data_IF_889911355627
#
_entry.id   IF_889911355627
#
_cell.length_a   1.000
_cell.length_b   1.000
_cell.length_c   1.000
_cell.angle_alpha   90.00
_cell.angle_beta   90.00
_cell.angle_gamma   90.00
#
_symmetry.space_group_name_H-M   'P 1'
#
loop_
_entity.id
_entity.type
_entity.pdbx_description
1 polymer ?
#
# COMPACT_ATOMS: atom_id res chain seq x y z
N UNK A 1 12.10 -6.12 -51.36
CA UNK A 1 12.16 -4.54 -51.92
C UNK A 1 11.99 -3.52 -51.36
N UNK A 2 13.44 -2.11 -51.44
CA UNK A 2 13.55 -1.37 -50.98
C UNK A 2 13.22 -0.40 -50.92
N UNK A 3 12.84 0.44 -49.81
CA UNK A 3 12.49 2.23 -49.65
C UNK A 3 13.05 2.50 -48.83
N UNK A 4 14.22 3.01 -48.89
CA UNK A 4 15.31 4.56 -47.55
C UNK A 4 14.06 5.10 -47.79
N UNK A 5 13.57 6.34 -46.72
CA UNK A 5 13.77 7.40 -47.00
C UNK A 5 14.47 8.25 -45.73
N UNK A 6 15.61 8.98 -46.45
CA UNK A 6 16.17 9.64 -45.22
C UNK A 6 15.24 11.24 -45.31
N UNK A 7 15.11 12.21 -44.34
CA UNK A 7 15.31 13.60 -44.15
C UNK A 7 15.68 14.12 -43.34
N UNK A 8 16.88 14.41 -43.30
CA UNK A 8 17.88 15.61 -42.22
C UNK A 8 16.70 17.12 -42.20
N UNK A 9 17.87 17.88 -41.54
CA UNK A 9 17.79 19.36 -41.28
C UNK A 9 16.81 20.02 -41.07
N UNK A 10 17.19 20.93 -39.93
CA UNK A 10 18.56 22.14 -39.77
C UNK A 10 18.42 22.41 -39.02
N UNK A 11 19.48 23.10 -37.93
CA UNK A 11 20.14 23.98 -37.20
C UNK A 11 19.92 25.71 -37.92
N UNK A 12 19.20 26.03 -36.95
CA UNK A 12 19.60 27.69 -36.96
C UNK A 12 19.98 28.03 -35.56
N UNK A 13 21.28 28.91 -35.82
CA UNK A 13 21.47 29.39 -34.71
C UNK A 13 21.15 31.20 -34.68
N UNK A 14 20.64 31.42 -33.74
CA UNK A 14 20.34 33.26 -33.67
C UNK A 14 21.00 33.10 -32.20
N UNK A 15 22.05 33.91 -32.03
CA UNK A 15 22.93 34.43 -31.07
C UNK A 15 22.07 36.28 -31.84
N UNK A 16 21.85 37.12 -30.82
CA UNK A 16 22.10 38.36 -30.24
C UNK A 16 21.81 39.10 -28.80
N UNK A 17 23.04 39.54 -28.61
CA UNK A 17 23.30 40.75 -27.54
C UNK A 17 21.85 41.47 -26.85
N UNK A 18 22.10 41.44 -25.11
CA UNK A 18 21.71 42.66 -24.47
C UNK A 18 22.40 43.07 -23.39
N UNK A 19 23.11 43.35 -22.93
CA UNK A 19 23.67 43.96 -21.92
C UNK A 19 22.92 45.15 -21.05
N UNK A 20 23.34 44.33 -19.74
CA UNK A 20 22.58 44.97 -18.96
C UNK A 20 22.69 44.77 -17.30
N UNK A 21 24.09 45.38 -16.74
CA UNK A 21 24.25 45.60 -15.09
C UNK A 21 23.88 46.84 -14.59
N UNK A 22 23.21 46.40 -13.38
CA UNK A 22 23.48 47.80 -12.38
C UNK A 22 24.09 47.36 -11.44
N UNK A 23 25.23 47.45 -10.98
CA UNK A 23 25.90 47.57 -9.82
C UNK A 23 25.23 48.37 -8.60
N UNK A 24 25.25 48.06 -7.22
CA UNK A 24 25.22 48.65 -6.09
C UNK A 24 24.04 48.83 -5.28
N UNK A 25 24.03 48.18 -4.35
CA UNK A 25 25.00 48.88 -2.97
C UNK A 25 25.02 48.33 -1.86
N UNK A 26 26.22 47.92 -1.21
CA UNK A 26 26.54 47.39 0.03
C UNK A 26 26.20 48.14 1.01
N UNK A 27 25.45 48.15 1.90
CA UNK A 27 25.01 48.37 3.15
C UNK A 27 25.31 47.53 4.18
N UNK A 28 26.99 47.70 4.91
CA UNK A 28 27.33 47.12 6.06
C UNK A 28 26.33 47.60 7.51
N UNK A 29 25.64 46.46 8.08
CA UNK A 29 25.27 47.35 9.55
C UNK A 29 25.99 46.43 10.14
N UNK A 30 26.54 47.09 10.60
CA UNK A 30 27.53 46.51 11.76
C UNK A 30 26.35 46.47 13.08
N UNK A 31 26.57 45.62 13.87
CA UNK A 31 25.60 45.73 15.46
C UNK A 31 25.22 44.49 15.66
N UNK A 32 25.87 43.46 16.35
CA UNK A 32 25.76 42.52 17.47
C UNK A 32 25.11 42.85 18.33
N UNK A 33 24.35 42.15 19.27
CA UNK A 33 24.84 41.32 20.03
C UNK A 33 24.25 39.82 20.13
N UNK A 34 25.12 38.88 20.99
CA UNK A 34 25.04 37.30 21.21
C UNK A 34 24.02 37.54 22.52
N UNK A 35 23.05 37.02 22.33
CA UNK A 35 22.55 36.38 23.49
C UNK A 35 22.21 34.93 23.42
N UNK A 36 22.31 33.75 24.52
CA UNK A 36 22.72 32.09 24.08
C UNK A 36 21.21 31.85 24.24
N UNK A 37 20.75 30.31 23.73
CA UNK A 37 20.15 29.43 23.90
C UNK A 37 19.39 29.36 22.55
N UNK A 38 20.11 28.01 22.23
CA UNK A 38 19.00 27.36 21.31
C UNK A 38 18.39 26.68 22.58
N UNK A 39 16.52 27.17 21.72
CA UNK A 39 15.64 26.02 22.78
C UNK A 39 15.73 24.80 21.39
N UNK A 40 15.90 23.49 22.11
CA UNK A 40 15.75 22.21 21.45
C UNK A 40 14.29 21.94 20.57
N UNK A 41 14.44 22.08 19.48
CA UNK A 41 13.30 22.12 18.28
C UNK A 41 12.95 20.77 18.74
N UNK A 42 12.01 20.60 19.70
CA UNK A 42 11.05 19.81 19.94
C UNK A 42 10.40 19.65 18.89
N UNK A 43 10.37 19.01 18.09
CA UNK A 43 10.09 18.42 16.62
C UNK A 43 8.59 19.30 16.98
N UNK A 44 7.79 19.85 16.56
CA UNK A 44 6.37 20.50 16.35
C UNK A 44 5.37 19.87 15.46
N UNK A 45 5.55 18.61 15.68
CA UNK A 45 4.33 18.21 14.86
C UNK A 45 3.39 18.69 14.69
N UNK A 46 3.10 19.56 14.02
CA UNK A 46 1.83 20.07 13.31
C UNK A 46 1.03 19.41 13.08
N UNK A 47 -0.09 19.12 14.43
CA UNK A 47 -0.92 18.66 14.40
C UNK A 47 -2.34 19.64 13.44
N UNK A 48 -2.34 19.33 12.15
CA UNK A 48 -3.77 19.51 11.29
C UNK A 48 -4.94 19.03 12.07
N UNK A 49 -5.69 19.71 12.93
CA UNK A 49 -7.71 18.75 12.67
C UNK A 49 -7.77 17.94 11.71
N UNK A 50 -7.30 16.97 11.48
CA UNK A 50 -8.19 16.15 10.30
C UNK A 50 -7.44 15.02 9.68
N UNK A 51 -5.81 15.45 9.32
CA UNK A 51 -5.11 14.71 8.95
C UNK A 51 -5.15 13.29 9.28
N UNK A 52 -5.29 12.49 7.99
CA UNK A 52 -5.04 11.36 8.51
C UNK A 52 -4.10 10.43 8.24
N UNK A 53 -4.26 9.18 9.71
CA UNK A 53 -2.88 8.80 10.20
C UNK A 53 -3.06 7.49 9.73
N UNK A 54 -2.13 6.28 9.69
CA UNK A 54 -1.91 5.08 9.86
C UNK A 54 -3.07 4.34 11.19
N UNK A 55 -2.28 4.79 12.28
CA UNK A 55 -2.41 4.22 13.36
C UNK A 55 -4.19 4.04 13.82
N UNK A 56 -4.61 5.83 13.61
CA UNK A 56 -6.09 6.06 14.00
C UNK A 56 -7.07 5.39 12.85
N UNK A 57 -6.67 5.65 11.53
CA UNK A 57 -7.52 6.02 10.13
C UNK A 57 -7.59 4.75 9.36
N UNK A 58 -6.41 3.84 9.54
CA UNK A 58 -5.87 3.05 8.41
C UNK A 58 -5.91 1.84 8.94
N UNK A 59 -5.11 1.64 10.14
CA UNK A 59 -5.12 0.34 10.56
C UNK A 59 -6.04 -0.42 10.79
N UNK A 60 -7.15 0.24 10.85
CA UNK A 60 -8.46 -0.79 11.27
C UNK A 60 -9.13 -1.08 9.96
N UNK A 61 -8.80 -0.10 8.66
CA UNK A 61 -8.85 -0.97 7.22
C UNK A 61 -8.21 -1.88 7.36
N UNK A 62 -7.16 -2.30 7.04
CA UNK A 62 -6.25 -3.32 7.00
C UNK A 62 -6.71 -4.09 7.56
N UNK A 63 -6.91 -4.04 9.10
CA UNK A 63 -6.72 -4.88 9.99
C UNK A 63 -7.62 -6.02 9.38
N UNK A 64 -9.12 -5.05 9.55
CA UNK A 64 -10.45 -6.61 9.20
C UNK A 64 -10.06 -6.84 7.83
N UNK A 65 -9.77 -5.97 6.49
CA UNK A 65 -10.41 -6.23 5.37
C UNK A 65 -8.98 -7.25 4.85
N UNK A 66 -7.63 -6.88 5.03
CA UNK A 66 -6.69 -7.51 4.62
C UNK A 66 -5.97 -8.03 5.28
N UNK A 67 -5.36 -7.95 6.51
CA UNK A 67 -4.96 -9.34 7.44
C UNK A 67 -5.28 -10.23 7.42
N UNK A 68 -6.14 -11.25 7.26
CA UNK A 68 -6.46 -12.39 6.72
C UNK A 68 -5.90 -12.93 6.41
N UNK A 69 -5.57 -12.49 5.34
CA UNK A 69 -4.36 -12.88 4.20
C UNK A 69 -3.62 -12.44 4.26
N UNK A 70 -3.11 -11.42 3.93
CA UNK A 70 -1.60 -10.73 4.48
C UNK A 70 -0.71 -11.03 5.58
N UNK A 71 -0.97 -11.87 6.32
CA UNK A 71 0.16 -12.56 7.50
C UNK A 71 0.85 -13.66 7.66
N UNK A 72 2.15 -13.78 8.40
CA UNK A 72 2.74 -15.22 8.51
C UNK A 72 1.94 -16.09 8.51
N UNK A 73 2.53 -17.04 7.50
CA UNK A 73 1.62 -18.11 7.40
C UNK A 73 0.33 -18.39 6.36
N UNK A 74 0.10 -17.18 5.97
CA UNK A 74 -1.48 -17.02 5.07
C UNK A 74 -1.13 -17.09 3.39
N UNK A 75 -2.16 -16.83 2.63
CA UNK A 75 -2.13 -16.91 1.32
C UNK A 75 -1.57 -16.24 0.96
N UNK A 76 -1.50 -14.50 1.45
CA UNK A 76 -0.78 -13.71 0.36
C UNK A 76 0.98 -13.74 0.84
N UNK A 77 1.51 -13.49 -0.17
CA UNK A 77 3.66 -13.49 -0.11
C UNK A 77 3.66 -12.28 0.48
N UNK A 78 3.27 -11.61 1.76
CA UNK A 78 4.19 -10.59 2.50
C UNK A 78 2.66 -10.62 3.75
N UNK A 79 3.03 -9.64 4.59
CA UNK A 79 2.42 -9.34 5.78
C UNK A 79 1.96 -7.85 5.77
N UNK A 80 0.76 -7.50 6.25
CA UNK A 80 0.47 -6.50 6.66
C UNK A 80 -0.06 -6.18 8.00
N UNK A 81 0.68 -6.46 8.64
CA UNK A 81 0.07 -6.25 9.95
C UNK A 81 1.28 -5.11 10.96
N UNK A 82 1.64 -4.59 10.45
CA UNK A 82 2.53 -2.98 11.15
C UNK A 82 2.19 -2.11 9.93
N UNK A 83 2.83 -0.80 10.37
CA UNK A 83 2.68 0.29 9.54
C UNK A 83 4.00 0.65 8.75
N UNK A 84 5.30 -0.39 8.92
CA UNK A 84 5.92 -0.57 8.16
C UNK A 84 5.92 -1.29 7.00
N UNK A 85 5.26 -2.34 7.02
CA UNK A 85 4.77 -3.85 5.66
C UNK A 85 4.01 -2.61 4.75
N UNK A 86 2.95 -2.10 5.60
CA UNK A 86 1.80 -1.34 4.81
C UNK A 86 2.31 0.03 4.31
N UNK A 87 2.80 0.78 4.63
CA UNK A 87 3.97 2.24 4.08
C UNK A 87 4.24 1.72 3.17
N UNK A 88 5.64 0.55 3.07
CA UNK A 88 6.35 -0.19 2.30
C UNK A 88 5.64 -0.33 0.95
N UNK A 89 4.25 -0.30 0.74
CA UNK A 89 3.43 -0.90 -0.24
C UNK A 89 2.21 -0.21 -0.01
N UNK A 90 2.52 1.14 0.15
CA UNK A 90 0.68 2.62 0.21
C UNK A 90 0.57 2.32 -1.11
N UNK A 91 1.35 2.83 -2.20
CA UNK A 91 1.12 3.28 -3.52
C UNK A 91 0.43 2.03 -4.10
N UNK A 92 0.76 0.80 -4.10
CA UNK A 92 0.26 -0.22 -4.43
C UNK A 92 -1.20 -0.40 -3.80
N UNK A 93 -1.13 -0.59 -2.52
CA UNK A 93 -2.06 -0.85 -1.92
C UNK A 93 -3.15 0.55 -2.57
N UNK A 94 -3.20 1.92 -2.49
CA UNK A 94 -4.00 2.63 -3.04
C UNK A 94 -4.55 2.32 -4.51
N UNK A 95 -3.34 1.49 -5.21
CA UNK A 95 -3.84 1.60 -6.44
C UNK A 95 -4.91 0.17 -6.64
N UNK A 96 -4.38 -1.25 -5.63
CA UNK A 96 -5.40 -2.31 -6.26
C UNK A 96 -6.62 -2.51 -5.25
N UNK A 97 -7.26 -0.86 -4.32
CA UNK A 97 -8.29 -1.21 -3.70
C UNK A 97 -9.17 0.09 -4.32
N UNK A 98 -8.55 1.28 -5.18
CA UNK A 98 -8.96 2.09 -6.02
C UNK A 98 -9.64 0.88 -7.71
N UNK A 99 -8.86 0.22 -8.17
CA UNK A 99 -9.08 -0.49 -8.94
C UNK A 99 -10.10 -1.88 -8.53
N UNK A 100 -10.68 -2.45 -7.17
CA UNK A 100 -11.40 -3.54 -6.94
C UNK A 100 -10.76 -4.48 -7.12
N UNK A 101 -9.31 -4.48 -7.30
CA UNK A 101 -8.43 -5.89 -7.21
C UNK A 101 -8.72 -7.04 -5.68
N UNK A 102 -7.92 -5.67 -4.79
CA UNK A 102 -8.09 -6.12 -3.35
C UNK A 102 -9.20 -5.36 -2.42
N UNK A 103 -9.99 -6.12 -1.73
CA UNK A 103 -9.66 -7.59 -1.17
C UNK A 103 -10.44 -8.21 -2.47
N UNK A 104 -10.07 -9.49 -2.61
CA UNK A 104 -10.35 -10.68 -3.95
C UNK A 104 -11.68 -10.91 -4.04
N UNK A 105 -12.83 -9.99 -4.55
CA UNK A 105 -14.28 -10.07 -4.66
C UNK A 105 -14.95 -9.97 -6.02
N UNK A 106 -15.11 -11.24 -6.81
CA UNK A 106 -15.94 -11.24 -7.84
C UNK A 106 -16.94 -10.92 -7.96
N UNK A 107 -18.12 -11.22 -7.42
CA UNK A 107 -19.41 -11.29 -7.48
C UNK A 107 -19.95 -9.58 -7.54
N UNK A 108 -20.21 -9.54 -8.53
CA UNK A 108 -21.07 -8.29 -8.45
C UNK A 108 -22.18 -7.85 -7.60
N UNK A 109 -22.54 -6.51 -7.07
CA UNK A 109 -23.55 -6.15 -6.30
C UNK A 109 -24.38 -6.08 -7.44
N UNK A 110 -25.61 -7.26 -6.84
CA UNK A 110 -26.51 -7.35 -7.32
C UNK A 110 -28.15 -6.64 -6.54
N UNK A 111 -29.13 -7.63 -6.65
CA UNK A 111 -29.97 -7.13 -5.73
C UNK A 111 -29.87 -7.83 -4.20
N UNK A 112 -28.96 -8.46 -4.14
CA UNK A 112 -28.60 -9.68 -3.25
C UNK A 112 -27.60 -8.85 -2.59
N UNK A 113 -27.39 -9.20 -1.14
CA UNK A 113 -26.44 -8.80 -0.31
C UNK A 113 -25.98 -10.49 -0.06
N UNK A 114 -24.62 -10.03 -0.16
CA UNK A 114 -23.35 -11.89 0.32
C UNK A 114 -23.19 -11.44 1.53
N UNK A 115 -23.38 -12.26 2.56
CA UNK A 115 -22.99 -12.42 3.77
C UNK A 115 -21.36 -12.65 3.63
N UNK A 116 -20.59 -11.91 4.47
CA UNK A 116 -19.32 -12.10 4.77
C UNK A 116 -18.88 -10.81 3.46
N UNK A 117 -19.36 -10.57 2.57
CA UNK A 117 -18.59 -9.75 1.43
C UNK A 117 -17.45 -8.98 1.37
N UNK A 118 -16.37 -8.90 0.86
CA UNK A 118 -15.21 -8.30 1.04
C UNK A 118 -15.29 -7.48 0.28
N UNK A 119 -15.46 -6.20 0.17
CA UNK A 119 -15.54 -5.14 -0.06
C UNK A 119 -15.09 -3.88 0.93
N UNK A 120 -14.35 -3.31 0.25
CA UNK A 120 -13.96 -2.09 0.88
C UNK A 120 -15.09 -0.78 0.38
N UNK A 121 -15.74 0.21 1.30
CA UNK A 121 -16.82 0.83 0.93
C UNK A 121 -16.04 2.50 0.19
N UNK A 122 -16.38 2.83 -0.53
CA UNK A 122 -16.17 4.21 -1.75
C UNK A 122 -15.32 4.87 -0.27
N UNK A 123 -15.56 5.23 0.72
CA UNK A 123 -15.17 5.91 1.84
C UNK A 123 -13.66 5.66 2.12
N UNK A 124 -13.98 4.23 2.30
CA UNK A 124 -12.52 3.06 2.76
C UNK A 124 -11.12 3.53 2.06
N UNK A 125 -11.93 3.44 0.64
CA UNK A 125 -10.51 3.67 -0.31
C UNK A 125 -10.55 5.05 -0.59
N UNK A 126 -11.20 5.76 -0.58
CA UNK A 126 -10.64 7.36 -0.63
C UNK A 126 -9.62 7.66 0.56
N UNK A 127 -10.09 7.35 1.74
CA UNK A 127 -9.66 7.55 2.73
C UNK A 127 -8.34 6.74 2.33
N UNK A 128 -7.99 5.47 2.07
CA UNK A 128 -6.73 5.45 1.87
C UNK A 128 -5.81 6.14 1.06
N UNK A 129 -6.23 6.22 -0.05
CA UNK A 129 -5.74 7.18 -1.07
C UNK A 129 -5.49 8.80 -0.68
N UNK A 130 -6.23 9.29 -0.06
CA UNK A 130 -5.77 10.64 0.79
C UNK A 130 -4.60 10.43 1.79
N UNK A 131 -4.46 9.45 2.26
CA UNK A 131 -2.94 8.88 3.56
C UNK A 131 -2.09 8.57 2.12
N UNK A 132 -2.35 7.86 1.31
CA UNK A 132 -1.04 7.98 0.56
C UNK A 132 -0.70 8.85 -0.20
N UNK A 133 -1.43 10.05 -0.27
CA UNK A 133 -1.45 11.21 -1.35
C UNK A 133 -0.83 12.49 0.33
N UNK A 134 -0.83 12.07 1.22
CA UNK A 134 -0.47 12.68 2.70
C UNK A 134 0.79 12.50 2.99
N UNK A 135 1.37 11.80 2.54
CA UNK A 135 2.82 10.81 2.67
C UNK A 135 2.86 9.96 3.52
N UNK A 136 1.82 9.23 3.78
CA UNK A 136 1.48 7.98 4.63
C UNK A 136 2.15 7.86 6.06
N UNK A 137 1.49 9.35 6.67
CA UNK A 137 2.09 9.43 8.47
C UNK A 137 1.40 8.07 8.97
N UNK A 138 2.35 7.85 10.08
CA UNK A 138 1.94 7.02 10.67
C UNK A 138 0.88 7.48 12.30
N UNK A 139 1.13 8.51 12.53
CA UNK A 139 0.13 9.14 13.73
C UNK A 139 0.88 8.43 15.26
N UNK A 140 -0.12 9.00 16.09
CA UNK A 140 -0.17 8.33 17.40
C UNK A 140 0.23 7.51 17.80
N UNK A 141 1.25 6.64 18.14
CA UNK A 141 0.99 5.57 18.95
C UNK A 141 -0.04 5.02 19.97
N UNK A 142 -0.62 6.16 20.41
CA UNK A 142 -1.71 6.00 21.37
C UNK A 142 -3.43 5.52 20.62
N UNK A 143 -3.23 5.85 19.08
CA UNK A 143 -4.39 5.41 18.46
C UNK A 143 -4.02 4.32 18.11
N UNK A 144 -2.86 3.41 18.14
CA UNK A 144 -2.84 2.19 17.42
C UNK A 144 -3.75 0.86 17.79
N UNK A 145 -4.83 0.47 16.91
CA UNK A 145 -5.41 -0.81 17.71
C UNK A 145 -4.86 -1.55 17.94
N UNK A 146 -5.06 -2.52 19.08
CA UNK A 146 -4.00 -3.61 19.21
C UNK A 146 -4.23 -4.92 17.80
N UNK A 147 -2.53 -5.42 17.67
CA UNK A 147 -2.66 -6.10 16.10
C UNK A 147 -3.94 -7.18 16.46
N UNK A 148 -4.44 -7.87 15.47
CA UNK A 148 -5.50 -8.64 15.04
C UNK A 148 -4.99 -9.99 15.61
N UNK A 149 -5.59 -10.40 16.61
CA UNK A 149 -5.39 -11.93 16.42
C UNK A 149 -6.39 -12.55 15.62
N UNK A 150 -5.54 -14.30 15.46
CA UNK A 150 -5.73 -15.02 14.05
C UNK A 150 -5.93 -16.08 15.30
N UNK A 151 -6.71 -17.28 14.95
CA UNK A 151 -7.34 -18.56 15.19
C UNK A 151 -6.87 -19.68 14.09
N UNK A 152 -5.70 -20.02 14.06
CA UNK A 152 -5.74 -20.79 13.07
C UNK A 152 -5.88 -22.53 13.04
N UNK A 153 -7.10 -22.54 14.16
CA UNK A 153 -7.83 -23.52 13.77
C UNK A 153 -8.73 -24.09 13.19
N UNK A 154 -9.37 -25.01 12.93
CA UNK A 154 -10.17 -25.43 11.64
C UNK A 154 -11.22 -24.25 12.56
N UNK A 155 -12.06 -23.50 10.87
CA UNK A 155 -13.26 -22.90 10.92
C UNK A 155 -13.94 -23.58 11.79
N UNK A 156 -14.60 -24.54 11.26
CA UNK A 156 -16.21 -25.23 11.77
C UNK A 156 -15.18 -26.65 13.33
N UNK A 157 -14.56 -26.44 13.87
CA UNK A 157 -14.01 -26.76 14.55
C UNK A 157 -13.28 -28.29 14.42
N UNK A 158 -12.80 -29.01 15.30
CA UNK A 158 -12.05 -30.04 15.14
C UNK A 158 -12.68 -31.00 13.61
N UNK A 159 -11.94 -31.27 12.90
CA UNK A 159 -12.82 -32.29 11.74
C UNK A 159 -12.58 -33.57 12.53
N UNK A 160 -13.89 -34.61 12.38
CA UNK A 160 -14.15 -36.17 12.82
C UNK A 160 -12.78 -36.86 12.34
N UNK A 161 -12.23 -36.59 10.60
CA UNK A 161 -11.80 -36.92 10.08
C UNK A 161 -10.46 -36.66 9.51
N UNK A 162 -8.95 -36.58 8.94
CA UNK A 162 -7.96 -35.80 8.25
C UNK A 162 -7.78 -36.75 7.69
N UNK A 163 -7.82 -36.76 5.77
CA UNK A 163 -7.43 -37.64 4.99
C UNK A 163 -6.11 -36.91 4.44
N UNK A 164 -4.84 -37.50 3.85
CA UNK A 164 -3.61 -36.52 3.41
C UNK A 164 -3.47 -37.85 2.45
N UNK A 165 -2.96 -37.37 1.04
CA UNK A 165 -2.46 -37.61 0.67
C UNK A 165 -0.74 -38.32 0.84
N UNK A 166 -0.56 -39.42 0.51
CA UNK A 166 1.10 -40.24 0.93
C UNK A 166 2.52 -39.10 -0.01
N UNK A 167 1.92 -38.92 -0.70
CA UNK A 167 3.20 -38.01 -1.57
C UNK A 167 2.23 -36.41 -2.16
N UNK A 168 3.26 -35.84 -2.18
CA UNK A 168 2.60 -34.44 -2.97
C UNK A 168 2.73 -34.66 -4.48
N UNK A 169 1.25 -34.06 -4.81
CA UNK A 169 1.28 -34.23 -6.23
C UNK A 169 1.61 -33.06 -7.11
N UNK A 170 2.40 -32.98 -8.03
CA UNK A 170 3.39 -31.66 -8.48
C UNK A 170 2.41 -31.51 -9.73
N UNK A 171 2.19 -30.04 -9.52
CA UNK A 171 1.11 -28.74 -10.31
C UNK A 171 2.39 -28.10 -10.73
N UNK A 172 2.20 -28.04 -12.11
CA UNK A 172 3.07 -27.17 -13.09
C UNK A 172 2.17 -25.29 -12.55
N UNK A 173 3.29 -24.67 -12.93
CA UNK A 173 3.13 -23.40 -12.30
C UNK A 173 2.69 -22.55 -13.62
N UNK A 174 2.22 -23.28 -14.79
CA UNK A 174 1.52 -22.88 -15.95
C UNK A 174 0.97 -23.93 -16.57
N UNK A 175 0.23 -24.19 -17.37
CA UNK A 175 -0.72 -24.87 -18.07
C UNK A 175 -2.25 -24.76 -17.59
N UNK A 176 -3.04 -25.49 -19.11
CA UNK A 176 -4.10 -25.53 -18.54
C UNK A 176 -4.08 -26.64 -17.13
N UNK A 177 -5.82 -26.24 -16.35
CA UNK A 177 -6.00 -27.07 -15.40
C UNK A 177 -6.56 -28.00 -15.44
N UNK A 178 -5.96 -28.52 -14.56
CA UNK A 178 -5.53 -30.42 -14.41
C UNK A 178 -6.64 -31.21 -13.75
N UNK A 179 -7.45 -32.05 -14.02
CA UNK A 179 -8.07 -32.50 -13.29
C UNK A 179 -8.13 -33.91 -12.77
N UNK A 180 -8.10 -34.55 -11.58
CA UNK A 180 -7.49 -35.24 -10.97
C UNK A 180 -7.72 -36.02 -10.25
N UNK A 181 -8.31 -37.57 -10.05
CA UNK A 181 -8.95 -37.97 -8.74
C UNK A 181 -8.48 -38.88 -8.08
N UNK A 182 -8.02 -38.87 -6.50
CA UNK A 182 -6.99 -39.16 -5.96
C UNK A 182 -8.28 -40.48 -4.81
N UNK A 183 -8.10 -41.86 -5.16
CA UNK A 183 -8.23 -42.69 -4.22
C UNK A 183 -7.63 -43.01 -2.59
N UNK A 184 -7.98 -42.25 -1.53
CA UNK A 184 -7.30 -42.68 -0.62
C UNK A 184 -7.78 -43.73 0.63
N UNK A 185 -7.15 -44.02 1.04
CA UNK A 185 -7.66 -45.07 2.04
C UNK A 185 -7.99 -44.57 2.98
N UNK A 186 -8.99 -45.06 3.56
CA UNK A 186 -9.51 -44.51 5.06
C UNK A 186 -9.44 -46.04 6.06
N UNK A 187 -8.21 -45.95 6.88
CA UNK A 187 -8.12 -46.48 8.35
C UNK A 187 -9.08 -46.45 8.99
N UNK A 188 -9.83 -47.29 9.16
CA UNK A 188 -10.84 -47.22 10.35
C UNK A 188 -10.45 -47.84 11.43
#
# INVERSE_FOLDING_TARGET
>A
MKIKLFLAIAILLGAVFGLGRPESQTRAWAGAPSVGGAPDEASNESKTPGALTFNKDIAPIIFNNCASCHRPNAVAPFSLLSYQDVKKRAKQIAYVTEKRIMPPWKADQGDYEFKDARRLTGEQIGMIGRWVEAGSPEGSPKDAPPPPAFDDSWRLGKPDLIVKMSEAYPVAADGPDIYRNFALPLDR
#
